data_IF_435203291095
#
_entry.id   IF_435203291095
#
_cell.length_a   1.000
_cell.length_b   1.000
_cell.length_c   1.000
_cell.angle_alpha   90.00
_cell.angle_beta   90.00
_cell.angle_gamma   90.00
#
_symmetry.space_group_name_H-M   'P 1'
#
loop_
_entity.id
_entity.type
_entity.pdbx_description
1 polymer ?
#
# COMPACT_ATOMS: atom_id res chain seq x y z
N UNK A 1 -22.68 10.08 -1.61
CA UNK A 1 -21.76 9.27 -1.22
C UNK A 1 -20.38 8.57 -1.88
N UNK A 2 -19.42 8.81 -2.18
CA UNK A 2 -18.56 8.00 -2.95
C UNK A 2 -18.14 6.68 -2.16
N UNK A 3 -18.67 5.76 -2.78
CA UNK A 3 -18.44 4.40 -2.10
C UNK A 3 -16.95 3.63 -2.94
N UNK A 4 -15.90 3.41 -2.31
CA UNK A 4 -14.44 2.57 -2.73
C UNK A 4 -14.34 1.53 -1.84
N UNK A 5 -13.99 0.21 -2.69
CA UNK A 5 -13.50 -0.81 -1.90
C UNK A 5 -11.46 -0.51 -1.47
N UNK A 6 -11.10 -0.61 -0.65
CA UNK A 6 -9.99 -0.83 0.11
C UNK A 6 -9.39 -2.29 0.59
N UNK A 7 -7.77 -2.48 0.39
CA UNK A 7 -7.27 -3.50 1.28
C UNK A 7 -6.61 -3.04 2.12
N UNK A 8 -6.73 -2.90 3.85
CA UNK A 8 -6.10 -2.52 4.60
C UNK A 8 -4.67 -2.64 5.10
N UNK A 9 -4.94 -4.27 5.09
CA UNK A 9 -4.03 -5.09 5.19
C UNK A 9 -3.56 -6.30 4.59
N UNK A 10 -2.24 -5.63 3.55
CA UNK A 10 -2.14 -6.60 2.17
C UNK A 10 -1.44 -7.43 3.10
N UNK A 11 -1.67 -8.65 2.33
CA UNK A 11 -0.74 -10.05 2.33
C UNK A 11 -0.25 -10.46 1.29
N UNK A 12 1.34 -10.82 1.28
CA UNK A 12 1.77 -10.91 -0.17
C UNK A 12 2.39 -12.39 0.15
N UNK A 13 1.71 -13.45 0.11
CA UNK A 13 1.71 -14.70 -0.01
C UNK A 13 1.45 -15.27 -1.46
N UNK A 14 2.07 -15.92 -1.53
CA UNK A 14 1.46 -16.91 -3.32
C UNK A 14 0.41 -17.55 -2.88
N UNK A 15 -0.61 -17.05 -4.13
CA UNK A 15 -1.70 -17.85 -4.14
C UNK A 15 -1.55 -19.16 -4.72
N UNK A 16 -1.20 -19.21 -5.13
CA UNK A 16 -0.43 -20.79 -6.07
C UNK A 16 -0.49 -21.51 -4.82
N UNK A 17 0.36 -21.22 -4.06
CA UNK A 17 1.06 -22.16 -2.64
C UNK A 17 0.19 -22.30 -1.75
N UNK A 18 -1.23 -22.07 -1.29
CA UNK A 18 -2.25 -21.95 -0.55
C UNK A 18 -2.95 -23.27 -0.27
N UNK A 19 -3.27 -23.66 0.75
CA UNK A 19 -4.27 -24.92 0.91
C UNK A 19 -5.49 -24.51 0.37
N UNK A 20 -6.01 -25.17 -0.73
CA UNK A 20 -7.98 -24.96 -1.27
C UNK A 20 -8.71 -25.59 -0.01
N UNK A 21 -9.36 -24.97 0.27
CA UNK A 21 -10.86 -25.23 1.07
C UNK A 21 -12.37 -24.64 0.23
N UNK A 22 -12.61 -25.40 -0.38
CA UNK A 22 -13.57 -25.90 -1.33
C UNK A 22 -13.63 -24.70 -2.53
N UNK A 23 -14.14 -23.72 -2.11
CA UNK A 23 -13.78 -22.33 -2.75
C UNK A 23 -13.20 -21.07 -2.51
N UNK A 24 -12.52 -21.58 -1.70
CA UNK A 24 -11.44 -20.06 -0.82
C UNK A 24 -10.08 -20.79 -0.61
N UNK A 25 -9.19 -20.11 -0.37
CA UNK A 25 -8.12 -20.38 -0.36
C UNK A 25 -7.69 -20.20 1.58
N UNK A 26 -7.02 -21.03 2.26
CA UNK A 26 -6.06 -20.72 3.42
C UNK A 26 -5.21 -20.10 3.36
N UNK A 27 -4.75 -18.51 4.17
CA UNK A 27 -3.39 -18.27 3.97
C UNK A 27 -2.80 -18.40 5.33
N UNK A 28 -1.67 -19.59 5.26
CA UNK A 28 -1.19 -19.63 6.51
C UNK A 28 0.09 -18.45 6.65
N UNK A 29 0.14 -17.52 6.53
CA UNK A 29 0.82 -16.46 6.72
C UNK A 29 -0.09 -15.26 8.21
N UNK A 30 -1.26 -15.17 7.57
CA UNK A 30 -2.02 -14.23 8.36
C UNK A 30 -3.12 -15.07 8.95
N UNK A 31 -3.09 -16.70 8.73
CA UNK A 31 -4.04 -16.80 9.41
C UNK A 31 -5.95 -17.10 9.30
N UNK A 32 -6.24 -17.45 8.15
CA UNK A 32 -7.15 -16.29 7.74
C UNK A 32 -7.77 -17.20 5.94
N UNK A 33 -8.91 -17.57 6.33
CA UNK A 33 -9.57 -17.72 4.48
C UNK A 33 -10.02 -16.60 4.02
N UNK A 34 -9.22 -16.85 2.34
CA UNK A 34 -9.22 -15.74 1.54
C UNK A 34 -9.97 -15.79 0.36
N UNK A 35 -10.93 -15.41 0.21
CA UNK A 35 -12.09 -15.37 -0.65
C UNK A 35 -11.40 -14.70 -2.12
N UNK A 36 -11.73 -15.62 -3.44
CA UNK A 36 -11.42 -15.07 -4.66
C UNK A 36 -12.43 -14.19 -5.32
N UNK A 37 -12.11 -12.77 -5.44
CA UNK A 37 -13.04 -11.86 -5.73
C UNK A 37 -12.26 -11.44 -7.28
N UNK A 38 -11.37 -11.73 -7.78
CA UNK A 38 -11.21 -11.58 -9.39
C UNK A 38 -12.03 -11.86 -10.11
N UNK A 39 -12.05 -10.80 -11.18
CA UNK A 39 -13.33 -10.89 -12.08
C UNK A 39 -14.71 -10.53 -11.43
N UNK A 40 -14.79 -10.39 -9.99
CA UNK A 40 -16.53 -9.96 -9.51
C UNK A 40 -16.59 -8.58 -9.51
N UNK A 41 -17.86 -8.64 -10.20
CA UNK A 41 -18.68 -6.95 -9.97
C UNK A 41 -18.55 -6.19 -8.78
N UNK A 42 -17.73 -5.30 -9.08
CA UNK A 42 -17.88 -4.32 -7.81
C UNK A 42 -19.20 -4.43 -6.65
N UNK A 43 -20.62 -4.49 -7.34
CA UNK A 43 -21.50 -4.98 -6.83
C UNK A 43 -21.75 -5.54 -6.10
N UNK A 44 -21.70 -6.92 -6.49
CA UNK A 44 -21.26 -7.99 -5.75
C UNK A 44 -20.59 -8.13 -4.46
N UNK A 45 -19.35 -7.60 -4.88
CA UNK A 45 -18.15 -7.42 -3.74
C UNK A 45 -19.10 -6.23 -2.79
N UNK A 46 -19.66 -5.55 -2.68
CA UNK A 46 -20.02 -4.35 -1.67
C UNK A 46 -21.45 -5.48 -1.22
N UNK A 47 -22.13 -6.18 -2.21
CA UNK A 47 -23.08 -7.11 -1.01
C UNK A 47 -22.81 -7.63 -0.32
N UNK A 48 -21.56 -8.59 -0.18
CA UNK A 48 -20.75 -9.46 -0.12
C UNK A 48 -20.47 -8.82 1.47
N UNK A 49 -19.49 -7.13 1.52
CA UNK A 49 -18.67 -6.85 2.48
C UNK A 49 -20.20 -6.23 2.91
N UNK A 50 -21.07 -6.15 2.87
CA UNK A 50 -22.17 -5.07 3.85
C UNK A 50 -22.57 -6.48 4.95
N UNK A 51 -22.74 -7.59 4.72
CA UNK A 51 -22.76 -8.75 5.27
C UNK A 51 -22.45 -9.23 6.09
N UNK A 52 -20.80 -8.48 5.97
CA UNK A 52 -20.05 -9.20 6.80
C UNK A 52 -18.78 -8.34 7.22
N UNK A 53 -18.46 -8.04 8.64
CA UNK A 53 -17.78 -6.80 8.85
C UNK A 53 -16.65 -6.46 8.66
N UNK A 54 -15.27 -8.14 8.46
CA UNK A 54 -14.03 -8.16 7.61
C UNK A 54 -14.03 -9.45 6.72
N UNK A 55 -13.64 -9.29 5.86
CA UNK A 55 -13.50 -10.39 4.94
C UNK A 55 -11.78 -10.39 4.31
N UNK A 56 -11.04 -10.89 4.59
CA UNK A 56 -10.06 -11.25 3.69
C UNK A 56 -10.02 -11.88 2.16
N UNK A 57 -9.89 -11.06 1.37
CA UNK A 57 -9.84 -11.10 -0.14
C UNK A 57 -8.43 -11.16 -0.96
N UNK A 58 -8.56 -12.06 -2.35
CA UNK A 58 -7.97 -11.89 -3.56
C UNK A 58 -8.68 -10.76 -4.58
N UNK A 59 -8.39 -9.52 -4.78
CA UNK A 59 -9.06 -8.64 -5.69
C UNK A 59 -8.10 -7.96 -6.82
N UNK A 60 -8.69 -7.65 -8.20
CA UNK A 60 -7.93 -6.92 -9.08
C UNK A 60 -7.81 -5.66 -9.11
N UNK A 61 -6.22 -5.27 -9.05
CA UNK A 61 -5.69 -3.71 -9.01
C UNK A 61 -7.18 -2.83 -9.58
N UNK A 62 -8.17 -3.32 -11.07
CA UNK A 62 -8.81 -2.28 -11.72
C UNK A 62 -10.50 -2.25 -10.76
N UNK A 63 -10.46 -3.28 -9.95
CA UNK A 63 -11.46 -3.49 -9.10
C UNK A 63 -12.04 -2.16 -8.06
N UNK A 64 -10.14 -1.96 -7.78
CA UNK A 64 -9.95 -0.96 -6.97
C UNK A 64 -9.78 0.40 -6.82
N UNK A 65 -9.35 0.75 -8.06
CA UNK A 65 -9.83 1.92 -9.52
C UNK A 65 -10.87 2.70 -9.21
N UNK A 66 -11.92 1.93 -9.45
CA UNK A 66 -13.30 2.34 -9.74
C UNK A 66 -13.58 3.34 -8.91
N UNK A 67 -14.40 4.02 -9.16
CA UNK A 67 -15.15 5.42 -8.11
C UNK A 67 -16.67 4.58 -8.63
N UNK A 68 -17.26 4.34 -7.61
CA UNK A 68 -18.53 4.22 -8.09
C UNK A 68 -19.29 5.86 -7.21
N UNK A 69 -20.19 5.81 -8.94
CA UNK A 69 -21.17 6.82 -8.34
C UNK A 69 -22.52 5.90 -7.84
N UNK A 70 -23.37 6.45 -7.18
CA UNK A 70 -24.43 5.70 -6.50
C UNK A 70 -25.08 5.70 -8.32
N UNK A 71 -25.35 4.51 -8.91
CA UNK A 71 -26.21 4.58 -9.85
C UNK A 71 -27.96 5.25 -9.34
N UNK A 72 -28.00 6.55 -9.27
CA UNK A 72 -29.59 6.71 -9.75
C UNK A 72 -30.37 6.77 -10.84
N UNK A 73 -30.36 5.54 -11.17
CA UNK A 73 -31.27 5.29 -12.49
C UNK A 73 -32.21 5.65 -11.98
N UNK A 74 -32.96 6.77 -11.37
CA UNK A 74 -34.83 7.49 -11.53
C UNK A 74 -34.38 8.72 -12.17
N UNK A 75 -35.10 8.51 -13.24
CA UNK A 75 -35.13 9.88 -14.29
C UNK A 75 -35.63 11.01 -13.55
N UNK A 76 -34.87 11.83 -13.82
CA UNK A 76 -35.54 13.20 -14.04
C UNK A 76 -34.73 14.08 -15.32
N UNK A 77 -34.74 14.69 -16.63
CA UNK A 77 -34.34 15.78 -16.95
C UNK A 77 -33.96 16.94 -16.57
N UNK A 78 -33.08 17.31 -15.51
CA UNK A 78 -32.75 19.07 -15.52
C UNK A 78 -31.29 19.43 -15.98
N UNK A 79 -31.64 20.56 -16.83
CA UNK A 79 -30.64 20.98 -18.12
C UNK A 79 -28.99 20.62 -17.35
N UNK A 80 -27.86 21.24 -18.85
CA UNK A 80 -27.23 22.03 -18.66
C UNK A 80 -27.50 23.37 -18.62
N UNK A 81 -26.81 24.04 -17.29
CA UNK A 81 -26.34 25.35 -17.33
C UNK A 81 -25.13 25.55 -16.82
N UNK A 82 -23.79 25.73 -17.72
CA UNK A 82 -22.58 26.33 -17.70
C UNK A 82 -22.25 27.39 -16.51
N UNK A 83 -21.74 27.61 -15.61
CA UNK A 83 -21.46 29.04 -15.40
C UNK A 83 -19.69 29.21 -15.08
N UNK A 84 -19.31 29.65 -15.74
CA UNK A 84 -17.86 30.19 -16.25
C UNK A 84 -17.94 32.05 -15.88
N UNK A 85 -17.44 31.91 -14.34
CA UNK A 85 -17.15 33.26 -13.98
C UNK A 85 -16.19 32.79 -12.52
N UNK A 86 -14.58 33.20 -12.06
CA UNK A 86 -13.85 34.55 -12.75
C UNK A 86 -12.72 33.91 -12.46
N UNK A 87 -11.62 34.22 -13.25
CA UNK A 87 -10.51 34.70 -12.90
C UNK A 87 -10.38 35.64 -12.10
N UNK A 88 -9.31 35.27 -10.89
CA UNK A 88 -9.20 36.56 -9.54
C UNK A 88 -8.07 36.19 -9.24
N UNK A 89 -6.91 36.64 -10.18
CA UNK A 89 -5.09 37.04 -9.48
C UNK A 89 -5.47 36.84 -7.54
N UNK A 90 -4.77 36.27 -7.02
CA UNK A 90 -3.80 36.08 -5.68
C UNK A 90 -2.52 36.10 -6.04
N UNK A 91 -1.63 36.89 -6.63
CA UNK A 91 -0.34 36.57 -6.15
C UNK A 91 -0.17 36.88 -4.72
N UNK A 92 -0.05 36.44 -4.05
CA UNK A 92 0.45 36.25 -2.32
C UNK A 92 1.96 35.57 -2.52
N UNK A 93 2.72 36.12 -3.15
CA UNK A 93 4.55 35.67 -2.00
C UNK A 93 4.48 36.15 -0.75
N UNK A 94 4.87 34.92 -0.47
CA UNK A 94 4.80 34.53 1.23
C UNK A 94 5.94 33.81 1.20
N UNK A 95 6.92 34.52 1.63
CA UNK A 95 8.71 34.18 2.01
C UNK A 95 8.82 32.83 2.79
N UNK A 96 9.85 32.05 1.99
CA UNK A 96 10.29 30.88 2.73
C UNK A 96 10.96 31.15 4.60
N UNK A 97 10.16 30.52 5.22
CA UNK A 97 10.79 30.83 6.66
C UNK A 97 11.53 30.05 6.22
N UNK A 98 12.98 30.74 6.22
CA UNK A 98 13.97 29.47 6.85
C UNK A 98 14.77 29.64 8.22
N UNK A 99 13.82 28.15 8.41
CA UNK A 99 14.62 27.54 9.68
C UNK A 99 15.84 27.06 9.95
N UNK A 100 16.48 27.97 10.93
CA UNK A 100 17.86 28.00 10.81
C UNK A 100 17.82 26.76 11.92
N UNK A 101 17.99 25.80 11.51
CA UNK A 101 18.65 24.27 12.32
C UNK A 101 19.52 24.73 13.28
N UNK A 102 18.88 25.46 14.81
CA UNK A 102 19.33 25.58 15.87
C UNK A 102 20.46 23.91 16.22
N UNK A 103 21.64 23.94 16.22
CA UNK A 103 22.89 22.96 16.72
C UNK A 103 22.81 22.92 18.00
N UNK A 104 21.53 21.55 18.20
CA UNK A 104 21.89 20.71 19.77
C UNK A 104 23.42 20.52 19.54
N UNK A 105 24.34 21.21 20.53
CA UNK A 105 25.81 20.63 21.00
C UNK A 105 25.35 19.75 21.85
N UNK A 106 25.06 18.18 21.92
CA UNK A 106 25.27 17.14 22.48
C UNK A 106 26.66 16.92 22.83
N UNK A 107 27.25 16.98 24.62
CA UNK A 107 28.08 16.96 25.09
C UNK A 107 28.79 15.58 24.51
N UNK A 108 29.95 15.57 24.37
CA UNK A 108 30.46 13.90 23.86
C UNK A 108 31.28 13.26 25.66
N UNK A 109 30.70 12.44 26.38
CA UNK A 109 30.63 12.11 27.00
C UNK A 109 31.98 10.71 26.08
N UNK A 110 33.01 10.66 26.80
CA UNK A 110 34.03 9.70 26.11
C UNK A 110 33.53 8.34 27.01
N UNK A 111 33.09 7.40 26.72
CA UNK A 111 32.93 5.98 27.32
C UNK A 111 34.04 5.13 27.03
N UNK A 112 34.86 4.84 28.00
CA UNK A 112 35.85 4.23 27.70
C UNK A 112 35.87 3.01 26.93
N UNK A 113 37.11 2.80 25.95
CA UNK A 113 37.65 2.08 25.31
C UNK A 113 37.97 0.43 26.19
N UNK A 114 36.72 -0.10 26.00
CA UNK A 114 36.86 -1.69 25.74
C UNK A 114 37.18 -2.23 24.91
N UNK A 115 38.45 -2.92 24.94
CA UNK A 115 39.34 -3.43 23.76
C UNK A 115 38.98 -4.75 24.18
N UNK A 116 37.80 -5.52 23.77
CA UNK A 116 38.40 -6.98 24.11
C UNK A 116 38.61 -7.55 22.64
N UNK A 117 39.79 -7.89 23.04
CA UNK A 117 40.25 -8.49 22.14
C UNK A 117 40.19 -10.24 21.62
N UNK A 118 38.69 -10.48 21.93
CA UNK A 118 38.45 -12.05 21.30
C UNK A 118 38.99 -11.93 20.38
N UNK A 119 39.51 -12.90 19.63
CA UNK A 119 39.80 -13.60 18.47
C UNK A 119 38.44 -13.78 17.80
N UNK A 120 38.31 -13.01 16.99
CA UNK A 120 36.92 -13.22 16.27
C UNK A 120 36.74 -14.31 15.59
N UNK A 121 36.33 -15.55 16.17
CA UNK A 121 36.17 -16.44 14.93
C UNK A 121 35.67 -16.48 13.56
N UNK A 122 36.37 -16.15 12.48
CA UNK A 122 36.23 -15.76 11.73
C UNK A 122 35.34 -16.14 10.89
N UNK A 123 34.09 -16.42 10.98
CA UNK A 123 32.12 -16.67 10.29
C UNK A 123 32.50 -16.55 8.81
N UNK A 124 33.04 -17.61 7.78
CA UNK A 124 33.08 -17.72 6.42
C UNK A 124 31.63 -17.38 6.22
N UNK A 125 31.16 -16.31 5.33
CA UNK A 125 30.21 -15.67 5.24
C UNK A 125 30.23 -14.97 4.05
N UNK A 126 29.52 -14.76 3.21
CA UNK A 126 28.91 -13.95 1.79
C UNK A 126 28.07 -13.05 1.67
N UNK A 127 28.30 -11.99 1.29
CA UNK A 127 27.72 -10.61 1.16
C UNK A 127 27.06 -10.47 0.03
N UNK A 128 25.75 -10.59 -0.72
CA UNK A 128 24.82 -10.62 -1.73
C UNK A 128 24.28 -8.44 -2.14
N UNK A 129 24.93 -7.93 -2.71
CA UNK A 129 24.34 -7.09 -2.99
C UNK A 129 23.56 -6.74 -4.26
N UNK A 130 22.91 -5.49 -4.78
CA UNK A 130 22.07 -5.75 -5.58
C UNK A 130 21.06 -4.46 -5.55
N UNK A 131 20.46 -4.29 -6.53
CA UNK A 131 19.50 -3.24 -7.05
C UNK A 131 18.20 -4.10 -7.26
N UNK A 132 16.96 -3.75 -7.26
CA UNK A 132 15.82 -3.89 -7.39
C UNK A 132 15.10 -2.49 -8.11
N UNK A 133 14.37 -2.72 -9.02
CA UNK A 133 13.86 -1.93 -9.94
C UNK A 133 12.07 -2.74 -10.52
N UNK A 134 11.57 -1.65 -10.93
CA UNK A 134 9.80 -1.85 -11.38
C UNK A 134 10.11 -2.08 -12.93
N UNK A 135 8.80 -2.41 -13.63
CA UNK A 135 8.82 -2.35 -15.16
C UNK A 135 8.86 -1.14 -15.69
N UNK A 136 8.76 -0.15 -15.55
CA UNK A 136 9.28 0.86 -15.93
C UNK A 136 10.65 1.58 -15.71
N UNK A 137 11.65 0.66 -15.03
CA UNK A 137 12.99 0.76 -14.86
C UNK A 137 13.60 1.71 -13.34
N UNK A 138 12.21 1.84 -12.68
CA UNK A 138 12.41 3.00 -11.31
C UNK A 138 13.10 2.02 -10.30
N UNK A 139 14.18 2.74 -9.39
CA UNK A 139 14.49 1.98 -7.94
C UNK A 139 13.13 1.64 -6.99
N UNK A 140 13.17 0.44 -6.72
CA UNK A 140 12.04 -0.34 -5.96
C UNK A 140 12.33 -0.29 -4.56
N UNK A 141 11.74 0.88 -3.77
CA UNK A 141 12.45 0.87 -1.92
C UNK A 141 11.46 0.13 -1.33
N UNK A 142 11.88 -0.69 -0.18
CA UNK A 142 11.05 -1.68 0.66
C UNK A 142 11.00 -3.09 0.39
N UNK A 143 11.01 -3.55 -0.80
CA UNK A 143 11.11 -4.84 -1.29
C UNK A 143 11.75 -6.06 -0.11
N UNK A 144 11.13 -6.92 0.33
CA UNK A 144 11.64 -7.85 1.12
C UNK A 144 12.55 -9.08 0.13
N UNK A 145 13.38 -8.85 0.74
CA UNK A 145 14.12 -10.12 0.15
C UNK A 145 14.64 -11.43 1.30
N UNK A 146 14.15 -12.39 1.10
CA UNK A 146 14.38 -13.85 1.82
C UNK A 146 15.66 -14.56 1.37
N UNK A 147 16.39 -15.44 2.05
CA UNK A 147 16.55 -16.40 2.12
C UNK A 147 15.82 -17.73 1.87
N UNK A 148 15.79 -18.28 0.48
CA UNK A 148 14.84 -19.67 0.93
C UNK A 148 14.87 -20.28 1.78
N UNK A 149 13.78 -21.14 2.28
CA UNK A 149 13.75 -21.87 3.21
C UNK A 149 14.26 -21.11 5.14
N UNK A 150 14.62 -20.17 4.90
CA UNK A 150 15.07 -19.28 6.28
C UNK A 150 14.19 -18.38 6.38
N UNK A 151 14.40 -18.11 7.42
CA UNK A 151 14.20 -16.59 7.99
C UNK A 151 14.65 -15.57 8.38
N UNK A 152 15.89 -15.54 7.24
CA UNK A 152 17.12 -14.93 6.98
C UNK A 152 16.81 -13.50 5.74
N UNK A 153 16.67 -12.48 5.74
CA UNK A 153 16.02 -11.41 5.16
C UNK A 153 16.57 -9.67 4.93
N UNK A 154 16.59 -9.22 4.57
CA UNK A 154 17.16 -7.89 4.58
C UNK A 154 15.62 -7.07 3.66
N UNK A 155 15.73 -5.74 3.86
CA UNK A 155 14.82 -4.70 2.56
C UNK A 155 16.03 -4.12 1.56
N UNK A 156 15.34 -3.70 1.05
CA UNK A 156 15.52 -2.44 -0.02
C UNK A 156 15.60 -0.85 0.66
N UNK A 157 16.66 -0.68 0.47
CA UNK A 157 17.03 0.79 0.77
C UNK A 157 16.00 1.95 0.04
N UNK A 158 15.96 3.20 -0.19
CA UNK A 158 15.13 4.50 -0.57
C UNK A 158 15.61 4.09 -1.89
N UNK A 159 17.04 3.53 -2.72
CA UNK A 159 17.53 3.72 -3.60
C UNK A 159 17.02 2.47 -4.59
N UNK A 160 16.63 1.60 -3.54
CA UNK A 160 16.43 0.36 -4.17
C UNK A 160 17.26 -0.60 -4.03
N UNK A 161 18.32 -0.23 -3.68
CA UNK A 161 19.58 -0.60 -3.17
C UNK A 161 19.19 -2.19 -1.95
N UNK A 162 20.33 -3.35 -1.69
CA UNK A 162 20.05 -4.06 -0.78
C UNK A 162 21.78 -4.40 -0.61
N UNK A 163 21.55 -4.81 0.49
CA UNK A 163 23.01 -5.41 1.05
C UNK A 163 22.47 -6.70 2.03
N UNK A 164 22.93 -7.77 2.09
CA UNK A 164 22.62 -9.38 2.24
C UNK A 164 23.89 -9.87 2.78
N UNK A 165 24.03 -10.17 4.15
CA UNK A 165 25.60 -10.84 4.22
C UNK A 165 25.03 -12.45 4.93
N UNK A 166 25.20 -13.41 4.12
CA UNK A 166 25.18 -14.75 4.39
C UNK A 166 25.90 -15.53 5.02
N UNK A 167 26.00 -16.37 5.89
CA UNK A 167 26.16 -16.87 7.04
C UNK A 167 26.68 -18.98 5.80
N UNK A 168 27.80 -18.92 5.86
CA UNK A 168 28.22 -19.81 4.79
C UNK A 168 27.32 -21.20 5.54
N UNK A 169 26.92 -21.58 6.73
CA UNK A 169 26.56 -22.45 7.10
C UNK A 169 24.87 -22.79 6.86
N UNK A 170 24.51 -21.54 6.12
CA UNK A 170 23.48 -21.54 6.19
C UNK A 170 23.00 -21.73 4.21
N UNK A 171 24.44 -21.96 3.51
CA UNK A 171 24.21 -21.99 2.22
C UNK A 171 23.96 -23.48 1.61
N UNK A 172 23.67 -23.43 1.07
CA UNK A 172 22.97 -25.17 -0.01
C UNK A 172 24.17 -24.91 -0.90
N UNK A 173 23.98 -26.27 -1.35
CA UNK A 173 24.51 -26.40 -3.18
C UNK A 173 23.48 -25.66 -3.73
N UNK A 174 22.63 -25.29 -3.81
CA UNK A 174 21.29 -24.56 -4.34
C UNK A 174 20.74 -23.87 -3.89
N UNK A 175 21.04 -22.64 -4.05
CA UNK A 175 20.75 -21.48 -3.10
C UNK A 175 19.99 -20.26 -3.88
N UNK A 176 18.79 -19.63 -3.13
CA UNK A 176 17.84 -18.85 -4.19
C UNK A 176 16.99 -17.50 -3.02
N UNK A 177 17.10 -16.58 -3.25
CA UNK A 177 16.65 -15.31 -2.93
C UNK A 177 15.12 -15.30 -3.73
N UNK A 178 14.19 -15.03 -2.58
CA UNK A 178 12.97 -15.10 -2.66
C UNK A 178 12.96 -13.01 -2.71
N UNK A 179 12.21 -12.83 -3.84
CA UNK A 179 11.95 -11.15 -3.89
C UNK A 179 10.33 -11.13 -3.71
N UNK A 180 10.13 -9.97 -2.82
CA UNK A 180 8.42 -10.10 -2.61
C UNK A 180 8.32 -8.42 -2.24
N UNK A 181 7.07 -8.11 -2.88
CA UNK A 181 6.86 -7.25 -2.99
C UNK A 181 5.08 -6.42 -2.97
N UNK A 182 4.49 -5.80 -2.50
CA UNK A 182 2.72 -5.55 -2.29
C UNK A 182 2.85 -5.18 -3.93
N UNK A 183 1.59 -5.91 -4.60
CA UNK A 183 1.15 -5.41 -5.94
C UNK A 183 2.44 -5.52 -7.38
N UNK A 184 3.33 -6.46 -6.77
CA UNK A 184 4.27 -7.35 -7.41
C UNK A 184 4.49 -8.79 -7.35
N UNK A 185 4.71 -9.67 -8.32
CA UNK A 185 4.90 -11.34 -8.56
C UNK A 185 6.33 -11.51 -7.67
N UNK A 186 5.69 -12.54 -6.74
CA UNK A 186 7.05 -12.99 -5.99
C UNK A 186 7.56 -14.16 -7.00
N UNK A 187 8.84 -13.47 -6.76
CA UNK A 187 10.24 -13.95 -7.99
C UNK A 187 11.49 -14.95 -7.24
N UNK A 188 11.65 -15.95 -7.34
CA UNK A 188 12.78 -16.73 -6.67
C UNK A 188 13.72 -16.40 -7.80
N UNK A 189 14.96 -15.86 -7.07
CA UNK A 189 16.06 -16.17 -8.25
C UNK A 189 17.49 -16.58 -7.71
N UNK A 190 17.81 -17.49 -8.12
CA UNK A 190 19.02 -18.51 -8.38
C UNK A 190 20.65 -18.00 -7.82
N UNK A 191 21.13 -17.86 -7.18
CA UNK A 191 22.81 -17.25 -6.58
C UNK A 191 23.43 -18.41 -6.56
N UNK A 192 24.55 -17.66 -6.87
CA UNK A 192 26.04 -18.52 -6.83
C UNK A 192 26.73 -18.38 -5.99
N UNK A 193 28.12 -18.64 -4.91
CA UNK A 193 29.30 -18.08 -4.33
C UNK A 193 29.78 -16.91 -5.16
N UNK A 194 29.90 -17.26 -6.06
CA UNK A 194 30.76 -16.20 -6.83
C UNK A 194 29.89 -15.26 -7.03
N UNK A 195 28.79 -15.18 -7.77
CA UNK A 195 27.92 -13.80 -8.10
C UNK A 195 27.47 -12.79 -6.87
N UNK A 196 28.23 -11.60 -6.37
CA UNK A 196 28.10 -11.14 -5.35
C UNK A 196 26.66 -10.15 -5.66
N UNK A 197 26.69 -9.29 -7.22
CA UNK A 197 25.83 -8.41 -7.41
C UNK A 197 24.71 -9.30 -8.50
N UNK A 198 23.69 -8.17 -7.89
CA UNK A 198 22.05 -8.61 -8.49
C UNK A 198 21.62 -7.68 -8.92
N UNK A 199 21.23 -7.67 -9.94
CA UNK A 199 19.97 -6.75 -10.52
C UNK A 199 18.44 -7.55 -11.34
N UNK A 200 17.55 -6.71 -10.56
CA UNK A 200 16.14 -7.96 -10.46
C UNK A 200 15.36 -6.67 -11.13
N UNK A 201 14.47 -7.54 -11.67
CA UNK A 201 13.38 -5.92 -12.35
C UNK A 201 11.97 -7.01 -12.08
N UNK A 202 11.66 -7.08 -10.68
CA UNK A 202 9.86 -7.16 -10.59
C UNK A 202 9.23 -7.04 -11.91
N UNK A 203 8.20 -7.48 -11.73
CA UNK A 203 7.02 -7.76 -12.45
C UNK A 203 5.70 -7.33 -11.62
N UNK A 204 4.32 -7.04 -12.30
CA UNK A 204 3.26 -6.13 -11.33
C UNK A 204 2.48 -7.34 -11.34
N UNK A 205 1.63 -7.62 -10.49
CA UNK A 205 0.84 -8.56 -10.19
C UNK A 205 -0.17 -7.52 -10.39
N UNK A 206 -1.28 -8.10 -11.12
CA UNK A 206 -2.51 -7.28 -11.37
C UNK A 206 -3.86 -7.82 -10.09
N UNK A 207 -3.04 -8.52 -9.19
CA UNK A 207 -4.33 -8.73 -8.47
C UNK A 207 -3.61 -8.56 -6.71
N UNK A 208 -4.22 -8.19 -5.74
CA UNK A 208 -3.85 -7.38 -4.18
C UNK A 208 -5.03 -8.78 -3.33
N UNK A 209 -3.79 -9.11 -2.55
CA UNK A 209 -4.63 -10.08 -1.75
C UNK A 209 -4.74 -9.08 -0.11
N UNK A 210 -5.30 -9.17 0.45
CA UNK A 210 -5.92 -8.76 2.06
C UNK A 210 -6.94 -8.59 2.67
N UNK A 211 -6.72 -8.09 3.70
CA UNK A 211 -8.40 -7.44 4.63
C UNK A 211 -8.86 -6.34 3.26
N UNK A 212 -10.13 -6.86 2.96
CA UNK A 212 -11.19 -5.94 2.21
C UNK A 212 -12.10 -5.13 2.73
N UNK A 213 -12.06 -3.94 2.86
CA UNK A 213 -13.13 -3.03 3.41
C UNK A 213 -13.78 -1.77 2.64
N UNK A 214 -15.17 -1.99 2.86
CA UNK A 214 -15.58 -0.63 2.43
C UNK A 214 -15.20 0.87 2.58
N UNK A 215 -15.08 1.62 2.26
CA UNK A 215 -14.83 3.01 2.89
C UNK A 215 -15.36 4.37 2.17
N UNK A 216 -16.64 4.67 2.78
CA UNK A 216 -16.80 5.92 2.27
C UNK A 216 -16.75 7.41 2.53
N UNK A 217 -16.42 8.03 1.44
CA UNK A 217 -16.31 9.28 1.67
C UNK A 217 -17.36 10.22 1.53
N UNK A 218 -17.44 11.04 2.84
CA UNK A 218 -18.49 12.11 2.93
C UNK A 218 -18.27 13.04 1.84
N UNK A 219 -18.51 13.67 0.97
CA UNK A 219 -18.67 14.83 0.15
C UNK A 219 -18.77 15.94 0.86
N UNK A 220 -17.83 17.15 1.09
CA UNK A 220 -17.94 17.96 2.10
C UNK A 220 -18.99 18.93 1.77
N UNK A 221 -19.78 18.79 0.23
CA UNK A 221 -20.61 19.45 -0.06
C UNK A 221 -21.98 19.25 0.42
N UNK A 222 -22.37 18.25 0.57
CA UNK A 222 -23.65 17.71 1.21
C UNK A 222 -23.56 18.51 2.73
N UNK A 223 -23.39 18.65 2.86
CA UNK A 223 -23.08 19.41 4.65
C UNK A 223 -23.44 21.74 4.15
N UNK A 224 -23.13 21.73 2.78
CA UNK A 224 -23.32 23.24 2.93
C UNK A 224 -24.83 23.61 2.48
N UNK A 225 -25.31 22.29 1.52
CA UNK A 225 -26.44 22.48 1.35
C UNK A 225 -27.85 23.24 2.33
N UNK A 226 -27.75 22.26 3.40
CA UNK A 226 -28.75 22.33 4.46
C UNK A 226 -28.61 23.40 5.11
N UNK A 227 -27.37 24.14 5.39
CA UNK A 227 -27.07 25.23 5.92
C UNK A 227 -27.92 26.18 6.01
N UNK A 228 -27.82 26.49 3.86
CA UNK A 228 -28.92 27.84 3.31
C UNK A 228 -30.18 27.66 4.02
N UNK A 229 -30.68 26.12 3.19
CA UNK A 229 -32.30 25.68 2.80
C UNK A 229 -33.10 26.39 4.30
N UNK A 230 -32.28 26.39 5.21
CA UNK A 230 -32.82 26.88 6.85
C UNK A 230 -32.85 28.41 7.16
N UNK A 231 -31.89 29.16 6.37
CA UNK A 231 -31.86 30.20 6.94
C UNK A 231 -32.85 30.85 5.90
N UNK A 232 -33.27 30.48 4.86
CA UNK A 232 -34.31 31.18 3.74
C UNK A 232 -35.97 30.39 4.01
N UNK A 233 -36.51 29.74 5.12
CA UNK A 233 -38.03 28.91 5.28
C UNK A 233 -38.23 29.79 6.25
N UNK A 234 -38.03 31.27 6.62
CA UNK A 234 -38.76 31.90 7.57
C UNK A 234 -39.10 33.59 7.44
N UNK A 235 -39.98 33.44 6.52
CA UNK A 235 -41.08 34.42 5.50
C UNK A 235 -41.42 34.16 4.88
N UNK A 236 -42.96 33.57 5.07
CA UNK A 236 -43.77 34.10 5.05
C UNK A 236 -45.01 33.37 5.80
N UNK A 237 -45.59 33.87 6.90
CA UNK A 237 -46.94 33.47 7.47
C UNK A 237 -47.39 34.62 8.53
N UNK A 238 -47.47 35.71 8.23
CA UNK A 238 -48.84 36.35 9.04
C UNK A 238 -49.11 37.51 7.93
N UNK A 239 -50.15 37.29 7.86
CA UNK A 239 -51.39 38.79 8.08
C UNK A 239 -52.35 37.69 8.61
N UNK A 240 -52.90 38.30 9.66
CA UNK A 240 -54.72 38.38 10.43
C UNK A 240 -55.47 38.41 9.49
N UNK A 241 -56.49 37.66 9.62
CA UNK A 241 -58.39 38.29 9.79
C UNK A 241 -58.02 39.34 11.23
N UNK A 242 -58.62 40.92 10.40
CA UNK A 242 -60.34 41.57 10.74
C UNK A 242 -60.68 42.60 9.60
#
# INVERSE_FOLDING_TARGET
MQTRIKVIKPCNQDWNKMTTLDKDKFCEKCQKNVIDFTGYKKSKILDFLNNKEKVCGRIDQSQLKENFLPDNTKNSSISKLAFLISLGSILGFTEPVNAKPKEHKTEQTEVDKWKSIHPKKESDSITIEGVVLDPAGLKLPGVNIILKDTKMGVQTDFDGKFSFTIPSNELKEENYLIFSFIGFETQEYRFYRKNRYINIKMLEDNTFMGEVVIVQRANIFYKIGNFFGNLFSKKENNKSCQ
#
